data_IF_988356525737
#
_entry.id   IF_988356525737
#
_cell.length_a   1.000
_cell.length_b   1.000
_cell.length_c   1.000
_cell.angle_alpha   90.00
_cell.angle_beta   90.00
_cell.angle_gamma   90.00
#
_symmetry.space_group_name_H-M   'P 1'
#
loop_
_entity.id
_entity.type
_entity.pdbx_description
1 polymer ?
#
# COMPACT_ATOMS: atom_id res chain seq x y z
N UNK A 1 -25.85 10.55 -9.09
CA UNK A 1 -25.04 9.14 -9.28
C UNK A 1 -24.96 8.76 -8.35
N UNK A 2 -25.45 7.56 -7.97
CA UNK A 2 -25.04 6.66 -6.39
C UNK A 2 -23.74 5.51 -7.05
N UNK A 3 -23.07 5.80 -5.36
CA UNK A 3 -21.65 4.65 -6.30
C UNK A 3 -21.74 3.83 -4.90
N UNK A 4 -21.43 2.58 -5.21
CA UNK A 4 -20.97 1.28 -4.05
C UNK A 4 -19.92 1.20 -4.24
N UNK A 5 -19.13 0.78 -3.06
CA UNK A 5 -17.82 0.99 -2.84
C UNK A 5 -17.74 -0.47 -1.79
N UNK A 6 -17.57 -1.75 -2.75
CA UNK A 6 -17.50 -2.83 -2.30
C UNK A 6 -16.28 -3.22 -1.58
N UNK A 7 -16.14 -3.82 -0.66
CA UNK A 7 -15.40 -4.44 0.14
C UNK A 7 -15.20 -6.20 0.39
N UNK A 8 -14.10 -6.68 -0.26
CA UNK A 8 -14.20 -7.80 -0.08
C UNK A 8 -14.25 -8.56 1.37
N UNK A 9 -14.20 -7.79 2.39
CA UNK A 9 -14.19 -7.95 3.97
C UNK A 9 -15.09 -7.06 4.49
N UNK A 10 -15.89 -8.08 5.50
CA UNK A 10 -16.40 -6.70 6.45
C UNK A 10 -16.04 -5.51 7.12
N UNK A 11 -16.54 -4.37 6.79
CA UNK A 11 -16.22 -3.20 6.95
C UNK A 11 -16.07 -2.94 8.87
N UNK A 12 -16.23 -3.98 9.25
CA UNK A 12 -15.45 -3.70 10.79
C UNK A 12 -14.58 -4.00 10.89
N UNK A 13 -13.96 -5.22 10.21
CA UNK A 13 -12.28 -5.35 10.27
C UNK A 13 -11.34 -4.54 9.55
N UNK A 14 -10.74 -4.51 10.66
CA UNK A 14 -9.22 -3.89 10.18
C UNK A 14 -8.27 -3.87 9.24
N UNK A 15 -8.50 -4.32 7.56
CA UNK A 15 -7.53 -4.81 6.72
C UNK A 15 -8.08 -3.91 5.57
N UNK A 16 -6.34 -4.00 5.33
CA UNK A 16 -6.23 -2.68 3.66
C UNK A 16 -7.31 -2.85 2.75
N UNK A 17 -7.86 -3.69 2.48
CA UNK A 17 -8.96 -3.13 1.58
C UNK A 17 -10.49 -2.29 2.45
N UNK A 18 -10.45 -2.91 3.83
CA UNK A 18 -11.49 -1.68 4.19
C UNK A 18 -11.21 -0.31 4.48
N UNK A 19 -10.16 -0.56 4.56
CA UNK A 19 -9.34 1.26 4.98
C UNK A 19 -9.41 1.79 3.49
N UNK A 20 -9.07 1.14 2.39
CA UNK A 20 -9.30 1.88 1.28
C UNK A 20 -10.45 2.00 0.86
N UNK A 21 -11.60 1.10 1.08
CA UNK A 21 -12.85 1.26 1.09
C UNK A 21 -13.43 2.25 1.83
N UNK A 22 -13.37 2.31 2.88
CA UNK A 22 -13.43 3.87 3.68
C UNK A 22 -13.17 4.94 3.02
N UNK A 23 -11.84 5.52 2.50
CA UNK A 23 -11.22 6.13 2.17
C UNK A 23 -11.55 6.77 0.68
N UNK A 24 -12.12 5.50 0.19
CA UNK A 24 -12.97 6.30 -1.81
C UNK A 24 -13.68 6.78 -1.27
N UNK A 25 -14.84 5.98 -0.16
CA UNK A 25 -16.01 6.43 0.16
C UNK A 25 -15.96 8.39 0.94
N UNK A 26 -15.04 8.10 1.37
CA UNK A 26 -15.26 9.42 2.34
C UNK A 26 -14.29 10.57 1.22
N UNK A 27 -13.40 10.39 0.03
CA UNK A 27 -13.25 11.09 -0.94
C UNK A 27 -14.65 11.59 -1.96
N UNK A 28 -15.55 10.27 -1.99
CA UNK A 28 -16.43 10.44 -2.92
C UNK A 28 -17.43 11.35 -2.66
N UNK A 29 -18.08 11.02 -1.35
CA UNK A 29 -18.78 12.30 -0.47
C UNK A 29 -18.34 13.41 -0.20
N UNK A 30 -16.96 13.96 -0.37
CA UNK A 30 -16.62 14.99 -0.41
C UNK A 30 -16.48 16.10 -1.75
N UNK A 31 -16.71 15.13 -2.62
CA UNK A 31 -17.34 15.84 -3.73
C UNK A 31 -18.82 15.92 -4.58
N UNK A 32 -19.74 15.39 -3.44
CA UNK A 32 -20.81 15.30 -3.70
C UNK A 32 -21.31 14.65 -3.80
N UNK A 33 -20.55 13.39 -4.05
CA UNK A 33 -21.54 12.17 -5.08
C UNK A 33 -22.31 11.41 -3.52
N UNK A 34 -23.39 10.53 -4.31
CA UNK A 34 -23.94 9.92 -3.08
C UNK A 34 -23.15 8.49 -3.24
N UNK A 35 -22.24 8.43 -2.21
CA UNK A 35 -21.21 6.74 -1.73
C UNK A 35 -21.46 6.38 -0.54
N UNK A 36 -21.53 5.17 -1.24
CA UNK A 36 -21.66 4.03 0.75
C UNK A 36 -20.40 2.80 0.27
N UNK A 37 -19.67 2.40 1.41
CA UNK A 37 -19.11 1.23 1.83
C UNK A 37 -20.16 0.00 1.72
N UNK A 38 -19.87 -1.13 1.12
CA UNK A 38 -20.69 -2.33 1.81
C UNK A 38 -19.51 -3.46 1.85
N UNK A 39 -19.69 -4.24 2.62
CA UNK A 39 -19.44 -5.99 2.58
C UNK A 39 -19.99 -6.56 1.07
N UNK A 40 -19.37 -6.77 0.19
CA UNK A 40 -19.62 -7.01 -0.91
C UNK A 40 -20.60 -6.01 -1.66
N UNK A 41 -21.88 -6.00 -2.81
CA UNK A 41 -22.55 -6.10 -2.84
C UNK A 41 -23.60 -6.08 -1.94
N UNK A 42 -24.44 -5.00 -1.43
CA UNK A 42 -25.47 -4.80 -0.51
C UNK A 42 -26.68 -5.00 -0.73
N UNK A 43 -27.11 -5.36 -2.54
CA UNK A 43 -28.68 -5.14 -3.56
C UNK A 43 -29.11 -3.72 -3.24
N UNK A 44 -28.58 -2.92 -2.54
CA UNK A 44 -29.12 -1.24 -2.72
C UNK A 44 -28.80 -0.65 -3.51
N UNK A 45 -30.02 0.11 -4.43
CA UNK A 45 -29.42 0.79 -5.94
C UNK A 45 -27.93 1.31 -6.09
N UNK A 46 -27.31 1.47 -6.67
CA UNK A 46 -26.32 2.09 -7.28
C UNK A 46 -26.21 1.89 -8.56
N UNK A 47 -25.64 3.12 -9.20
CA UNK A 47 -25.19 3.26 -10.63
C UNK A 47 -24.13 2.84 -10.92
N UNK A 48 -22.88 2.97 -10.10
CA UNK A 48 -21.61 2.25 -10.03
C UNK A 48 -21.15 1.66 -9.07
N UNK A 49 -20.60 0.31 -9.13
CA UNK A 49 -19.90 -0.61 -8.06
C UNK A 49 -18.47 -0.36 -8.43
N UNK A 50 -17.57 0.09 -6.90
CA UNK A 50 -16.12 -0.06 -7.47
C UNK A 50 -16.11 -0.90 -6.51
N UNK A 51 -15.84 -2.42 -7.26
CA UNK A 51 -15.52 -4.01 -6.35
C UNK A 51 -14.19 -4.01 -6.22
N UNK A 52 -13.83 -3.82 -5.25
CA UNK A 52 -12.31 -4.37 -4.59
C UNK A 52 -12.24 -5.30 -4.52
N UNK A 53 -10.83 -5.99 -4.96
CA UNK A 53 -9.99 -7.06 -5.55
C UNK A 53 -10.98 -7.97 -6.41
N UNK A 54 -10.14 -8.53 -7.58
CA UNK A 54 -10.56 -8.96 -9.06
C UNK A 54 -11.34 -10.40 -8.51
N UNK A 55 -10.90 -11.27 -7.49
CA UNK A 55 -10.99 -12.74 -7.38
C UNK A 55 -12.37 -12.43 -6.08
N UNK A 56 -11.33 -11.92 -5.06
CA UNK A 56 -12.62 -12.05 -3.51
C UNK A 56 -13.63 -11.11 -4.28
N UNK A 57 -13.87 -10.31 -4.90
CA UNK A 57 -15.15 -8.99 -5.59
C UNK A 57 -16.36 -9.93 -6.32
N UNK A 58 -15.75 -11.60 -6.92
CA UNK A 58 -16.81 -11.87 -8.45
C UNK A 58 -18.28 -11.94 -8.17
N UNK A 59 -18.34 -12.35 -6.76
CA UNK A 59 -19.47 -12.88 -6.32
C UNK A 59 -20.36 -11.39 -6.14
N UNK A 60 -20.04 -10.62 -5.71
CA UNK A 60 -20.56 -9.08 -5.69
C UNK A 60 -20.83 -8.30 -6.66
N UNK A 61 -20.10 -9.02 -7.93
CA UNK A 61 -19.67 -7.77 -9.52
C UNK A 61 -21.11 -8.76 -9.71
N UNK A 62 -21.28 -9.97 -9.78
CA UNK A 62 -22.44 -10.78 -10.37
C UNK A 62 -23.44 -10.18 -9.69
N UNK A 63 -23.59 -10.40 -8.73
CA UNK A 63 -25.05 -9.73 -7.72
C UNK A 63 -25.68 -8.28 -8.00
N UNK A 64 -24.59 -7.27 -8.32
CA UNK A 64 -24.87 -6.35 -8.91
C UNK A 64 -25.42 -6.36 -10.46
N UNK A 65 -24.54 -6.88 -11.18
CA UNK A 65 -25.04 -6.90 -12.84
C UNK A 65 -26.66 -7.82 -12.64
N UNK A 66 -26.60 -8.53 -11.94
CA UNK A 66 -28.19 -9.35 -11.78
C UNK A 66 -29.62 -8.06 -11.24
N UNK A 67 -29.38 -6.90 -10.31
CA UNK A 67 -30.18 -6.30 -9.78
C UNK A 67 -29.87 -4.90 -10.35
N UNK A 68 -28.84 -4.55 -11.43
CA UNK A 68 -28.29 -3.48 -11.77
C UNK A 68 -27.90 -3.31 -13.18
N UNK A 69 -28.67 -4.00 -14.47
CA UNK A 69 -28.26 -4.49 -15.71
C UNK A 69 -27.71 -3.14 -16.52
N UNK A 70 -28.13 -2.33 -15.66
CA UNK A 70 -27.34 -1.41 -16.82
C UNK A 70 -26.33 0.00 -15.62
N UNK A 71 -25.91 -0.83 -14.35
CA UNK A 71 -25.04 -0.45 -13.64
C UNK A 71 -23.70 -0.23 -14.29
N UNK A 72 -22.53 0.49 -14.24
CA UNK A 72 -21.28 0.60 -14.58
C UNK A 72 -20.54 -0.61 -13.22
N UNK A 73 -19.22 -0.89 -13.43
CA UNK A 73 -18.42 -2.25 -12.27
C UNK A 73 -17.38 -1.64 -13.01
N UNK A 74 -16.88 -0.98 -11.74
CA UNK A 74 -14.84 -0.80 -12.19
C UNK A 74 -14.68 -1.98 -10.93
N UNK A 75 -13.23 -2.49 -11.43
CA UNK A 75 -12.87 -3.12 -10.51
C UNK A 75 -11.24 -2.78 -9.83
N UNK A 76 -11.31 -2.31 -8.64
CA UNK A 76 -9.83 -1.81 -8.10
C UNK A 76 -9.29 -3.00 -7.80
N UNK A 77 -7.66 -3.06 -8.22
CA UNK A 77 -6.91 -4.25 -7.94
C UNK A 77 -6.31 -3.63 -6.75
N UNK A 78 -5.86 -4.55 -5.24
CA UNK A 78 -5.75 -4.41 -4.46
C UNK A 78 -4.32 -4.88 -3.82
N UNK A 79 -3.65 -5.47 -4.69
CA UNK A 79 -1.90 -6.06 -4.85
C UNK A 79 -1.93 -7.89 -4.42
N UNK A 80 -2.68 -8.32 -3.69
CA UNK A 80 -3.02 -10.20 -3.78
C UNK A 80 -3.29 -10.63 -5.24
N UNK A 81 -4.58 -9.78 -5.30
CA UNK A 81 -5.22 -10.19 -6.64
C UNK A 81 -4.03 -10.48 -7.97
N UNK A 82 -3.30 -9.15 -8.15
CA UNK A 82 -3.05 -8.77 -8.98
C UNK A 82 -1.50 -9.39 -9.22
N UNK A 83 -1.00 -9.95 -8.03
CA UNK A 83 0.48 -10.64 -7.49
C UNK A 83 0.61 -11.84 -7.52
N UNK A 84 -0.51 -12.23 -6.96
CA UNK A 84 -0.73 -13.51 -6.35
C UNK A 84 -1.87 -14.41 -7.54
N UNK A 85 -2.78 -13.86 -6.77
CA UNK A 85 -4.36 -14.70 -7.29
C UNK A 85 -4.14 -15.07 -9.23
N UNK A 86 -4.46 -13.75 -10.00
CA UNK A 86 -4.23 -13.89 -10.79
C UNK A 86 -3.24 -14.29 -11.53
N UNK A 87 -2.11 -14.19 -11.39
CA UNK A 87 -1.03 -15.12 -12.08
C UNK A 87 -1.11 -16.53 -11.64
N UNK A 88 -1.82 -16.77 -10.50
CA UNK A 88 -1.98 -18.29 -10.55
C UNK A 88 -2.97 -19.22 -11.27
N UNK A 89 -3.85 -17.91 -11.84
CA UNK A 89 -4.63 -18.79 -13.04
C UNK A 89 -5.76 -18.58 -12.64
N UNK A 90 -6.35 -17.98 -11.63
CA UNK A 90 -8.06 -17.82 -11.27
C UNK A 90 -8.73 -16.94 -12.68
N UNK A 91 -9.27 -17.96 -13.30
CA UNK A 91 -10.31 -17.99 -14.09
C UNK A 91 -11.41 -17.05 -13.32
N UNK A 92 -11.79 -16.88 -13.10
CA UNK A 92 -13.47 -16.29 -11.95
C UNK A 92 -12.48 -14.47 -12.01
N UNK A 93 -11.25 -14.55 -11.57
CA UNK A 93 -10.85 -12.97 -11.03
C UNK A 93 -10.64 -12.36 -13.06
N UNK A 94 -10.11 -13.30 -13.67
CA UNK A 94 -9.64 -12.83 -15.20
C UNK A 94 -10.87 -12.47 -16.42
N UNK A 95 -12.12 -13.04 -15.67
CA UNK A 95 -13.20 -13.15 -16.42
C UNK A 95 -14.33 -11.28 -16.11
N UNK A 96 -13.96 -11.71 -14.16
CA UNK A 96 -14.22 -10.42 -13.72
C UNK A 96 -13.64 -8.68 -14.10
N UNK A 97 -12.09 -9.24 -14.66
CA UNK A 97 -11.64 -7.73 -15.32
C UNK A 97 -12.10 -7.63 -16.98
N UNK A 98 -12.39 -9.05 -17.46
CA UNK A 98 -13.01 -8.59 -19.31
C UNK A 98 -14.23 -8.25 -18.88
N UNK A 99 -15.46 -8.00 -17.89
CA UNK A 99 -16.68 -7.99 -17.81
C UNK A 99 -16.46 -6.35 -17.33
N UNK A 100 -15.27 -6.12 -16.71
CA UNK A 100 -15.16 -4.83 -15.91
C UNK A 100 -15.79 -3.53 -17.12
N UNK A 101 -16.21 -2.31 -16.39
CA UNK A 101 -16.20 -1.37 -17.34
C UNK A 101 -14.85 -0.25 -17.55
N UNK A 102 -14.15 -0.47 -16.28
CA UNK A 102 -12.90 0.07 -15.95
C UNK A 102 -12.36 -0.89 -14.66
N UNK A 103 -10.84 -0.63 -14.95
CA UNK A 103 -9.68 -1.29 -13.50
C UNK A 103 -9.04 -0.14 -13.60
N UNK A 104 -9.17 -0.25 -12.15
CA UNK A 104 -8.14 0.66 -11.38
C UNK A 104 -7.11 -0.08 -10.62
N UNK A 105 -6.02 0.53 -10.93
CA UNK A 105 -4.47 -0.09 -10.47
C UNK A 105 -3.88 1.31 -9.52
N UNK A 106 -3.27 1.18 -9.04
CA UNK A 106 -2.95 2.12 -7.88
C UNK A 106 -1.39 2.95 -8.43
N UNK A 107 -0.79 2.03 -9.42
CA UNK A 107 0.52 2.57 -10.17
C UNK A 107 1.12 2.08 -11.56
N UNK A 108 1.51 2.76 -12.53
CA UNK A 108 1.31 2.04 -13.72
C UNK A 108 2.46 0.88 -13.80
N UNK A 109 3.17 0.33 -13.22
CA UNK A 109 4.04 -0.81 -13.45
C UNK A 109 2.67 -1.75 -13.31
N UNK A 110 1.56 -1.28 -12.52
CA UNK A 110 0.94 -2.82 -12.68
C UNK A 110 0.03 -3.24 -14.20
N UNK A 111 -0.11 -2.32 -14.90
CA UNK A 111 -0.38 -2.35 -15.89
C UNK A 111 0.18 -3.38 -16.95
N UNK A 112 1.26 -3.89 -16.65
CA UNK A 112 2.15 -4.60 -17.58
C UNK A 112 1.73 -5.81 -17.26
N UNK A 113 1.07 -6.66 -15.61
CA UNK A 113 0.86 -7.28 -15.08
C UNK A 113 -0.44 -7.87 -15.31
N UNK A 114 -0.93 -7.47 -16.12
CA UNK A 114 -2.61 -7.42 -16.67
C UNK A 114 -2.43 -8.18 -18.24
N UNK A 115 -3.26 -8.94 -18.46
CA UNK A 115 -3.60 -9.52 -20.00
C UNK A 115 -3.63 -8.10 -21.06
N UNK A 116 -2.96 -8.51 -22.24
CA UNK A 116 -2.96 -7.39 -23.05
C UNK A 116 -4.53 -7.02 -23.16
N UNK A 117 -5.57 -7.69 -23.45
CA UNK A 117 -6.79 -7.97 -23.80
C UNK A 117 -8.27 -6.61 -22.63
N UNK A 118 -7.24 -6.31 -21.44
CA UNK A 118 -7.65 -5.32 -20.45
C UNK A 118 -7.08 -4.43 -20.56
N UNK A 119 -5.92 -4.12 -21.12
CA UNK A 119 -5.31 -2.91 -20.80
C UNK A 119 -5.42 -1.57 -21.15
N UNK A 120 -6.79 -1.72 -22.46
CA UNK A 120 -6.83 -0.13 -22.16
C UNK A 120 -8.43 0.02 -21.31
N UNK A 121 -8.46 -0.90 -21.13
CA UNK A 121 -9.47 -0.52 -19.76
C UNK A 121 -8.90 0.09 -18.41
N UNK A 122 -7.77 0.13 -18.41
CA UNK A 122 -6.96 0.58 -16.96
C UNK A 122 -6.92 1.83 -16.83
N UNK A 123 -6.78 2.32 -15.76
CA UNK A 123 -6.70 3.76 -14.84
C UNK A 123 -5.68 3.83 -13.86
N UNK A 124 -5.10 4.56 -13.93
CA UNK A 124 -3.67 4.76 -12.57
C UNK A 124 -4.69 5.12 -11.67
N UNK A 125 -4.99 4.97 -10.52
CA UNK A 125 -5.11 5.96 -9.34
C UNK A 125 -4.63 5.84 -8.39
N UNK A 126 -3.53 6.55 -7.83
CA UNK A 126 -3.08 6.86 -6.48
C UNK A 126 -4.06 6.59 -5.39
N UNK A 127 -3.44 5.63 -4.76
CA UNK A 127 -3.83 5.86 -3.48
C UNK A 127 -3.32 6.77 -2.65
N UNK A 128 -4.39 7.96 -2.32
CA UNK A 128 -4.14 8.97 -0.87
C UNK A 128 -3.85 8.75 0.19
N UNK A 129 -2.49 9.69 1.12
CA UNK A 129 -2.35 9.67 2.38
C UNK A 129 -2.86 11.02 2.65
N UNK A 130 -3.49 10.97 4.04
CA UNK A 130 -3.69 11.85 4.50
C UNK A 130 -2.97 12.79 5.15
N UNK A 131 -3.21 14.19 5.25
CA UNK A 131 -1.78 14.96 5.42
C UNK A 131 -1.62 14.64 6.73
N UNK A 132 -0.08 14.45 7.13
CA UNK A 132 0.10 14.25 8.79
C UNK A 132 1.23 15.58 8.73
N UNK A 133 0.69 15.47 10.50
CA UNK A 133 1.47 17.21 10.72
C UNK A 133 2.55 16.55 11.79
N UNK A 134 3.54 14.96 11.68
CA UNK A 134 4.52 14.88 12.38
C UNK A 134 5.58 14.91 11.10
N UNK A 135 6.98 15.82 11.99
CA UNK A 135 7.49 15.78 11.32
C UNK A 135 8.96 14.85 11.48
N UNK A 136 9.75 14.12 10.75
CA UNK A 136 11.21 13.54 11.40
C UNK A 136 11.84 14.47 12.64
N UNK A 137 11.98 13.71 12.99
CA UNK A 137 13.14 14.04 14.71
C UNK A 137 14.05 13.09 15.03
N UNK A 138 14.73 12.77 14.13
CA UNK A 138 15.33 11.54 14.45
C UNK A 138 16.26 11.28 15.57
N UNK A 139 16.31 10.40 16.73
CA UNK A 139 17.48 10.74 17.62
C UNK A 139 18.76 10.49 16.85
N UNK A 140 19.17 11.22 18.56
CA UNK A 140 21.06 11.83 17.94
C UNK A 140 21.91 10.54 18.32
N UNK A 141 21.40 9.24 19.26
CA UNK A 141 21.83 7.87 19.29
C UNK A 141 20.54 6.95 20.06
N UNK A 142 20.16 6.15 19.57
CA UNK A 142 20.86 5.22 18.40
C UNK A 142 20.75 5.40 17.37
N UNK A 143 21.41 5.04 16.20
CA UNK A 143 20.62 5.21 14.51
C UNK A 143 19.80 4.42 14.98
N UNK A 144 18.66 4.55 15.31
CA UNK A 144 17.12 3.86 14.87
C UNK A 144 16.82 3.74 13.38
N UNK A 145 16.42 2.46 13.37
CA UNK A 145 16.32 2.06 11.69
C UNK A 145 14.48 1.34 12.20
N UNK A 146 13.36 2.14 11.35
CA UNK A 146 12.07 1.26 11.47
C UNK A 146 11.46 0.63 10.95
N UNK A 147 11.06 -0.36 11.18
CA UNK A 147 10.19 -1.79 9.61
C UNK A 147 9.04 -1.24 10.22
N UNK A 148 8.21 -1.09 9.71
CA UNK A 148 6.55 -0.67 10.05
C UNK A 148 5.83 -1.71 8.72
N UNK A 149 5.19 -2.60 9.93
CA UNK A 149 4.16 -3.32 9.50
C UNK A 149 3.37 -4.36 10.05
N UNK A 150 2.71 -5.00 10.21
CA UNK A 150 2.72 -6.47 10.31
C UNK A 150 3.37 -7.66 10.12
N UNK A 151 3.95 -8.21 10.80
CA UNK A 151 5.12 -9.70 10.26
C UNK A 151 4.14 -10.24 9.46
N UNK A 152 4.60 -10.44 7.89
CA UNK A 152 3.66 -11.31 7.44
C UNK A 152 5.62 -11.69 6.36
N UNK A 153 5.07 -13.16 6.21
CA UNK A 153 6.47 -13.73 5.13
C UNK A 153 6.86 -12.73 4.11
N UNK A 154 5.82 -12.07 3.15
CA UNK A 154 5.72 -11.36 1.90
C UNK A 154 6.63 -9.93 2.28
N UNK A 155 6.44 -9.49 3.21
CA UNK A 155 7.28 -8.27 3.88
C UNK A 155 8.62 -8.49 4.54
N UNK A 156 9.20 -9.71 4.75
CA UNK A 156 10.46 -10.22 5.17
C UNK A 156 10.71 -8.93 6.71
N UNK A 157 9.81 -9.09 7.44
CA UNK A 157 9.88 -8.45 8.48
C UNK A 157 11.38 -8.50 9.25
N UNK A 158 11.80 -9.54 9.31
CA UNK A 158 13.09 -10.21 10.02
C UNK A 158 14.59 -9.43 9.28
N UNK A 159 14.17 -9.56 7.90
CA UNK A 159 15.45 -9.27 7.00
C UNK A 159 16.90 -8.13 7.55
N UNK A 160 15.69 -7.20 8.23
CA UNK A 160 16.54 -5.81 8.60
C UNK A 160 17.27 -6.91 9.62
N UNK A 161 16.69 -7.00 10.81
CA UNK A 161 17.60 -7.67 11.85
C UNK A 161 18.65 -9.09 12.05
N UNK A 162 17.98 -9.63 10.88
CA UNK A 162 19.28 -10.65 10.24
C UNK A 162 20.34 -9.95 9.70
N UNK A 163 20.35 -8.62 8.96
CA UNK A 163 21.39 -7.92 8.43
C UNK A 163 21.90 -7.59 9.88
N UNK A 164 21.91 -6.86 10.59
CA UNK A 164 22.31 -5.59 11.76
C UNK A 164 23.12 -7.00 12.45
N UNK A 165 22.49 -8.21 12.68
CA UNK A 165 22.87 -9.08 13.61
C UNK A 165 24.07 -10.12 13.12
N UNK A 166 24.63 -9.89 11.76
CA UNK A 166 25.86 -9.93 11.45
C UNK A 166 27.18 -9.08 11.65
N UNK A 167 26.41 -7.94 12.17
CA UNK A 167 27.66 -6.83 12.48
C UNK A 167 27.37 -6.43 13.78
N UNK A 168 28.26 -6.94 14.58
CA UNK A 168 28.48 -7.00 15.97
C UNK A 168 29.44 -5.65 16.35
N UNK A 169 29.79 -4.77 15.35
CA UNK A 169 30.29 -3.25 15.38
C UNK A 169 29.43 -2.63 14.94
N UNK A 170 28.35 -2.76 14.39
CA UNK A 170 27.30 -1.73 14.48
C UNK A 170 26.60 -1.54 16.24
N UNK A 171 27.58 -1.15 16.56
CA UNK A 171 26.63 -0.91 18.48
C UNK A 171 25.85 -0.29 18.55
N UNK A 172 25.75 1.12 18.15
CA UNK A 172 25.13 2.20 18.36
C UNK A 172 23.75 1.79 16.79
N UNK A 173 23.39 1.00 16.65
CA UNK A 173 22.32 0.82 15.55
C UNK A 173 21.30 -0.04 16.07
N UNK A 174 20.10 0.24 16.27
CA UNK A 174 18.72 -0.40 16.82
C UNK A 174 17.95 -0.26 15.88
N UNK A 175 16.85 -1.60 16.05
CA UNK A 175 16.20 -2.31 14.33
C UNK A 175 14.93 -2.23 15.29
N UNK A 176 13.85 -1.04 14.71
CA UNK A 176 12.42 -0.95 15.79
C UNK A 176 11.60 -1.82 15.06
N UNK A 177 10.93 -3.04 15.11
CA UNK A 177 9.89 -3.39 14.59
C UNK A 177 8.51 -3.09 14.93
N UNK A 178 7.98 -2.02 13.97
CA UNK A 178 6.11 -1.68 14.34
C UNK A 178 5.14 -2.55 13.91
N UNK A 179 4.54 -3.20 14.56
CA UNK A 179 3.78 -4.31 14.45
C UNK A 179 3.38 -5.17 15.05
N UNK A 180 1.96 -5.91 14.86
CA UNK A 180 1.56 -6.91 15.40
C UNK A 180 1.85 -8.28 14.84
N UNK A 181 2.43 -9.23 15.68
CA UNK A 181 2.68 -10.66 14.85
C UNK A 181 0.95 -11.02 15.21
N UNK A 182 0.65 -11.26 13.87
CA UNK A 182 -0.58 -11.79 13.45
C UNK A 182 -1.17 -13.26 13.27
N UNK A 183 -0.03 -14.24 13.45
CA UNK A 183 0.06 -15.49 13.09
C UNK A 183 1.26 -15.99 14.52
N UNK A 184 1.12 -16.84 15.10
CA UNK A 184 1.79 -17.78 15.96
C UNK A 184 3.24 -17.90 15.42
N UNK A 185 3.76 -17.67 14.41
CA UNK A 185 5.01 -18.27 13.93
C UNK A 185 5.77 -16.87 13.58
N UNK A 186 5.05 -15.58 13.12
CA UNK A 186 5.27 -14.46 13.09
C UNK A 186 5.54 -13.38 14.78
N UNK A 187 4.63 -14.19 15.49
CA UNK A 187 4.98 -13.78 16.78
C UNK A 187 6.39 -14.27 17.41
N UNK A 188 6.20 -16.18 17.35
CA UNK A 188 7.10 -16.63 18.14
C UNK A 188 8.96 -15.91 17.40
N UNK A 189 8.89 -16.25 16.47
CA UNK A 189 10.21 -15.43 15.74
C UNK A 189 10.66 -14.04 15.89
N UNK A 190 9.42 -13.17 16.69
CA UNK A 190 9.74 -11.72 16.79
C UNK A 190 9.80 -11.48 18.43
N UNK A 191 9.35 -12.33 18.65
CA UNK A 191 10.67 -13.01 20.38
C UNK A 191 11.86 -13.47 20.77
N UNK A 192 11.55 -14.48 19.72
CA UNK A 192 13.06 -14.59 19.94
C UNK A 192 14.19 -14.22 19.62
N UNK A 193 13.77 -12.95 18.40
CA UNK A 193 14.59 -12.10 17.91
C UNK A 193 14.65 -11.19 19.24
N UNK A 194 13.54 -10.46 19.95
CA UNK A 194 13.83 -9.82 21.36
C UNK A 194 14.75 -10.11 22.55
N UNK A 195 15.06 -11.40 22.30
CA UNK A 195 15.95 -12.31 23.38
C UNK A 195 16.86 -12.52 22.95
N UNK A 196 17.40 -12.75 21.70
CA UNK A 196 18.87 -13.01 21.31
C UNK A 196 19.45 -11.80 21.07
N UNK A 197 19.02 -10.64 20.54
CA UNK A 197 19.85 -9.72 20.25
C UNK A 197 18.86 -8.29 20.45
N UNK A 198 19.76 -7.45 21.89
CA UNK A 198 19.61 -6.53 22.13
C UNK A 198 19.23 -5.57 21.58
N UNK A 199 19.46 -5.08 20.19
CA UNK A 199 19.40 -4.08 19.09
C UNK A 199 17.96 -3.88 18.76
N UNK A 200 17.45 -5.19 18.84
CA UNK A 200 16.03 -5.49 17.94
C UNK A 200 14.86 -5.12 18.70
N UNK A 201 13.99 -4.59 19.22
CA UNK A 201 13.09 -3.59 20.00
C UNK A 201 11.35 -4.08 19.14
N UNK A 202 10.97 -4.66 19.26
CA UNK A 202 9.40 -5.05 18.98
C UNK A 202 8.17 -4.45 19.64
N UNK A 203 7.83 -3.50 18.98
CA UNK A 203 6.49 -2.78 20.00
C UNK A 203 5.38 -3.12 19.31
N UNK A 204 5.32 -4.25 19.02
CA UNK A 204 3.74 -4.71 18.85
C UNK A 204 2.97 -4.24 18.40
N UNK A 205 1.73 -4.11 18.32
CA UNK A 205 0.69 -3.39 17.42
C UNK A 205 0.24 -1.86 18.27
N UNK A 206 1.19 -1.01 17.73
CA UNK A 206 0.57 0.35 18.20
C UNK A 206 -0.68 1.20 17.31
N UNK A 207 -1.59 1.88 17.99
CA UNK A 207 -2.26 2.65 17.68
C UNK A 207 -1.21 3.65 16.20
N UNK A 208 -2.21 4.09 15.06
CA UNK A 208 -1.34 4.69 14.01
C UNK A 208 -0.62 6.06 14.44
N UNK A 209 -1.17 6.54 15.69
CA UNK A 209 -0.47 8.04 15.76
C UNK A 209 0.67 7.42 16.75
N UNK A 210 0.86 6.89 17.33
CA UNK A 210 2.08 6.36 18.05
C UNK A 210 3.07 5.55 17.22
N UNK A 211 2.67 5.02 16.34
CA UNK A 211 3.10 4.26 15.21
C UNK A 211 4.20 5.76 14.42
N UNK A 212 3.70 6.63 13.75
CA UNK A 212 4.18 7.82 13.01
C UNK A 212 4.95 8.28 13.69
N UNK A 213 4.72 8.69 15.60
CA UNK A 213 5.67 9.24 16.33
C UNK A 213 6.98 8.44 16.67
N UNK A 214 6.86 7.11 16.84
CA UNK A 214 7.73 6.08 16.35
C UNK A 214 8.71 6.37 15.58
N UNK A 215 8.14 5.95 14.38
CA UNK A 215 8.70 6.22 12.78
C UNK A 215 9.62 7.91 13.03
N UNK A 216 8.96 9.16 13.46
CA UNK A 216 9.39 9.88 13.55
C UNK A 216 10.84 10.18 13.56
N UNK A 217 10.43 9.39 14.89
CA UNK A 217 12.14 8.99 15.74
C UNK A 217 13.33 8.21 15.06
N UNK A 218 12.87 7.53 14.02
CA UNK A 218 13.85 6.73 13.54
C UNK A 218 14.80 7.63 12.67
N UNK A 219 16.24 7.19 12.45
CA UNK A 219 16.93 7.67 11.15
C UNK A 219 16.86 7.37 9.98
N UNK A 220 16.39 6.15 9.98
CA UNK A 220 16.00 5.28 9.03
C UNK A 220 14.68 4.31 8.58
N UNK A 221 13.90 4.51 7.53
CA UNK A 221 12.60 3.61 7.15
C UNK A 221 12.80 2.93 6.22
N UNK A 222 13.10 1.14 7.21
CA UNK A 222 13.52 -0.03 5.80
C UNK A 222 11.74 -0.71 5.19
N UNK A 223 11.51 -0.95 4.37
CA UNK A 223 10.53 -1.48 3.44
C UNK A 223 11.43 -2.75 2.62
N UNK A 224 11.67 -3.68 3.39
CA UNK A 224 12.02 -5.26 2.61
C UNK A 224 10.94 -6.41 1.92
N UNK A 225 9.64 -5.50 1.78
CA UNK A 225 8.56 -6.25 1.06
C UNK A 225 9.00 -7.04 0.10
N UNK A 226 8.61 -7.84 -0.71
CA UNK A 226 8.73 -9.28 -1.94
C UNK A 226 7.79 -8.64 -2.63
N UNK A 227 6.61 -8.04 -1.99
CA UNK A 227 5.08 -7.38 -3.06
C UNK A 227 4.11 -6.53 -2.13
N UNK A 228 3.80 -5.65 -2.96
CA UNK A 228 3.10 -4.18 -2.25
C UNK A 228 2.45 -3.83 -3.36
N UNK A 229 0.92 -3.81 -3.30
CA UNK A 229 0.13 -2.67 -3.96
C UNK A 229 0.08 -1.57 -3.96
N UNK A 230 0.57 -1.02 -2.73
CA UNK A 230 0.94 0.41 -2.37
C UNK A 230 1.57 0.25 -0.72
N UNK A 231 2.52 0.64 -0.61
CA UNK A 231 3.41 0.52 0.71
C UNK A 231 3.11 1.91 1.52
N UNK A 232 2.05 1.45 2.03
CA UNK A 232 1.58 2.87 2.89
C UNK A 232 2.44 3.00 4.20
N UNK A 233 3.31 2.26 4.85
CA UNK A 233 4.51 2.61 5.87
C UNK A 233 5.37 3.51 4.99
N UNK A 234 5.84 3.21 3.70
CA UNK A 234 6.68 4.15 3.41
C UNK A 234 6.07 5.48 2.63
N UNK A 235 5.10 5.68 1.88
CA UNK A 235 4.57 7.14 2.08
C UNK A 235 4.34 7.45 3.30
N UNK A 236 3.90 6.88 4.50
CA UNK A 236 3.85 8.18 5.63
C UNK A 236 5.03 8.10 5.68
N UNK A 237 6.40 7.43 6.08
CA UNK A 237 7.82 7.72 6.11
C UNK A 237 8.17 9.03 5.78
N UNK A 238 7.70 9.00 3.90
CA UNK A 238 7.96 9.80 3.09
C UNK A 238 7.43 11.15 3.29
N UNK A 239 6.09 11.47 3.89
CA UNK A 239 5.28 12.30 4.31
C UNK A 239 6.08 13.10 5.37
N UNK A 240 6.68 12.21 6.33
CA UNK A 240 7.32 13.30 7.10
C UNK A 240 8.14 13.15 7.29
N UNK A 241 9.23 13.10 6.51
CA UNK A 241 10.25 13.29 6.00
C UNK A 241 11.22 12.35 6.61
N UNK A 242 11.01 10.91 6.93
CA UNK A 242 11.96 10.10 7.27
C UNK A 242 12.68 9.38 5.78
N UNK A 243 13.92 9.40 5.58
CA UNK A 243 14.58 8.11 5.00
C UNK A 243 14.10 7.18 4.55
N UNK A 244 14.46 6.86 3.39
CA UNK A 244 13.68 5.08 3.18
C UNK A 244 14.83 4.13 1.96
N UNK A 245 15.05 3.01 2.97
CA UNK A 245 15.47 2.27 2.30
C UNK A 245 14.61 1.06 1.74
N UNK A 246 14.52 0.75 0.23
CA UNK A 246 13.43 -0.03 0.06
C UNK A 246 13.85 -1.42 -0.68
N UNK A 247 13.05 -2.49 -0.75
CA UNK A 247 13.24 -3.07 -1.70
C UNK A 247 12.88 -2.84 -3.04
N UNK A 248 13.40 -3.00 -4.02
CA UNK A 248 13.41 -2.43 -5.48
C UNK A 248 12.03 -3.76 -6.04
N UNK A 249 11.10 -3.25 -5.86
CA UNK A 249 9.44 -4.12 -6.43
C UNK A 249 8.81 -2.49 -6.78
N UNK A 250 8.00 -3.10 -7.77
CA UNK A 250 6.89 -2.35 -8.50
C UNK A 250 6.11 -1.27 -7.45
N UNK A 251 5.35 -1.86 -6.51
CA UNK A 251 4.85 -0.83 -5.33
C UNK A 251 5.39 -0.09 -4.20
N UNK A 252 6.98 -0.04 -4.72
CA UNK A 252 7.82 0.64 -4.00
C UNK A 252 8.00 1.79 -4.99
N UNK A 253 8.53 1.25 -6.43
CA UNK A 253 8.64 2.14 -7.29
C UNK A 253 7.61 2.86 -7.53
N UNK A 254 5.97 2.39 -7.34
CA UNK A 254 5.20 3.70 -7.61
C UNK A 254 4.95 4.78 -7.22
N UNK A 255 5.80 4.52 -5.30
CA UNK A 255 5.42 5.37 -4.34
C UNK A 255 6.56 6.37 -4.78
N UNK A 256 7.97 5.58 -4.83
CA UNK A 256 9.12 6.60 -4.76
C UNK A 256 9.91 7.02 -5.67
N UNK A 257 8.94 6.69 -7.01
CA UNK A 257 9.49 6.56 -8.18
C UNK A 257 10.72 5.74 -8.58
N UNK A 258 10.74 5.15 -10.59
CA UNK A 258 11.85 4.67 -10.71
C UNK A 258 13.23 4.95 -10.43
N UNK A 259 13.80 5.93 -10.18
CA UNK A 259 14.81 6.74 -9.94
C UNK A 259 15.07 7.28 -8.96
N UNK A 260 14.79 6.88 -7.86
CA UNK A 260 14.52 7.18 -6.59
C UNK A 260 16.06 6.30 -6.39
N UNK A 261 16.96 6.41 -5.07
CA UNK A 261 18.34 6.06 -5.14
C UNK A 261 18.36 5.42 -3.84
N UNK A 262 17.48 4.96 -2.94
CA UNK A 262 17.63 4.31 -1.90
C UNK A 262 16.90 2.89 -2.03
N UNK A 263 17.18 2.12 -3.34
CA UNK A 263 16.56 1.10 -3.50
C UNK A 263 18.40 -0.27 -3.25
N UNK A 264 17.10 -1.21 -2.43
CA UNK A 264 17.97 -2.74 -2.60
C UNK A 264 17.71 -3.97 -3.33
N UNK A 265 17.72 -4.41 -4.22
CA UNK A 265 18.21 -5.85 -4.60
C UNK A 265 18.09 -7.02 -3.32
N UNK A 266 18.12 -8.43 -4.29
CA UNK A 266 18.44 -9.12 -3.36
C UNK A 266 20.06 -9.24 -2.98
N UNK A 267 20.10 -9.40 -1.88
CA UNK A 267 21.18 -9.25 -1.36
C UNK A 267 22.42 -8.34 -0.97
N UNK A 268 21.56 -7.19 -1.40
CA UNK A 268 22.55 -5.86 -1.46
C UNK A 268 22.01 -4.89 0.31
N UNK A 269 20.97 -4.88 0.78
CA UNK A 269 20.68 -4.70 1.83
C UNK A 269 21.90 -4.51 2.89
N UNK A 270 22.86 -5.29 3.15
CA UNK A 270 23.84 -5.39 3.70
C UNK A 270 24.77 -4.29 3.09
N UNK A 271 25.23 -4.22 2.01
CA UNK A 271 26.69 -2.96 1.93
C UNK A 271 25.38 -1.62 1.45
N UNK A 272 24.38 -1.77 1.38
CA UNK A 272 23.72 0.02 1.34
C UNK A 272 23.54 0.19 2.77
N UNK A 273 22.97 -0.82 3.47
CA UNK A 273 23.35 -0.55 5.50
C UNK A 273 24.96 0.40 5.96
N UNK A 274 25.72 -0.78 5.38
CA UNK A 274 27.22 -0.21 5.54
C UNK A 274 27.85 1.04 5.18
N UNK A 275 26.67 1.41 3.78
CA UNK A 275 27.38 2.77 3.50
C UNK A 275 26.52 4.05 4.16
N UNK A 276 25.01 3.66 4.23
CA UNK A 276 24.79 4.88 5.05
C UNK A 276 25.39 5.20 6.26
N UNK A 277 25.61 3.82 7.21
CA UNK A 277 26.43 4.04 8.58
C UNK A 277 27.37 4.74 8.44
N UNK A 278 28.54 4.01 7.60
CA UNK A 278 29.76 4.92 7.13
C UNK A 278 29.39 6.38 6.50
N UNK A 279 28.08 6.58 6.69
CA UNK A 279 28.33 8.20 6.11
C UNK A 279 28.25 8.42 4.54
N UNK A 280 28.54 7.66 3.63
CA UNK A 280 29.06 7.78 2.41
C UNK A 280 27.76 8.29 1.67
N UNK A 281 26.96 8.19 2.00
CA UNK A 281 25.46 8.69 1.61
C UNK A 281 24.77 9.43 2.13
N UNK A 282 24.05 10.74 1.04
CA UNK A 282 23.11 11.60 1.48
C UNK A 282 21.79 11.36 1.67
N UNK A 283 21.42 11.07 2.99
CA UNK A 283 19.96 10.54 2.63
C UNK A 283 19.33 11.55 2.84
N UNK A 284 19.62 13.15 2.97
CA UNK A 284 18.69 14.03 2.77
C UNK A 284 18.22 14.40 1.34
N UNK A 285 19.34 13.76 0.13
CA UNK A 285 18.67 13.88 -0.70
C UNK A 285 17.49 12.90 -1.47
N UNK A 286 17.77 11.89 -0.41
CA UNK A 286 16.49 10.52 -0.29
C UNK A 286 15.67 11.27 -0.32
N UNK A 287 15.14 12.21 1.06
CA UNK A 287 13.92 12.69 1.46
C UNK A 287 13.52 13.60 0.48
N UNK A 288 14.52 14.46 -0.01
CA UNK A 288 14.11 15.48 -0.92
C UNK A 288 13.34 15.23 -2.20
N UNK A 289 13.85 13.95 -2.84
CA UNK A 289 13.51 13.21 -4.26
C UNK A 289 12.21 12.42 -3.85
N UNK A 290 11.90 11.87 -2.93
CA UNK A 290 10.75 11.16 -2.05
C UNK A 290 9.52 12.39 -2.09
N UNK A 291 10.00 13.29 -1.07
CA UNK A 291 9.15 14.29 -0.98
C UNK A 291 8.32 15.22 -2.09
N UNK A 292 9.01 15.36 -3.10
CA UNK A 292 8.53 15.79 -4.26
C UNK A 292 7.78 14.80 -5.18
N UNK A 293 7.64 13.49 -4.84
CA UNK A 293 6.20 12.98 -5.07
C UNK A 293 4.75 12.91 -4.42
N UNK A 294 4.91 13.43 -3.24
CA UNK A 294 3.59 13.67 -2.44
C UNK A 294 2.61 14.11 -3.10
N UNK A 295 2.37 15.58 -3.93
CA UNK A 295 1.50 15.54 -4.22
C UNK A 295 1.14 14.32 -5.19
N UNK A 296 1.21 13.97 -6.18
CA UNK A 296 0.30 12.88 -6.54
C UNK A 296 -0.03 11.89 -5.48
N UNK A 297 0.42 11.83 -3.94
CA UNK A 297 -0.76 11.16 -3.06
C UNK A 297 -1.38 12.13 -2.01
N UNK A 298 -1.79 13.10 -2.47
CA UNK A 298 -2.64 13.83 -1.85
C UNK A 298 -4.40 13.43 -2.21
N UNK A 299 -5.23 14.18 -1.41
CA UNK A 299 -6.85 13.66 -1.37
C UNK A 299 -7.32 14.68 -2.42
N UNK A 300 -6.70 15.50 -2.99
CA UNK A 300 -7.20 16.40 -3.86
C UNK A 300 -6.84 15.77 -5.69
N UNK A 301 -5.87 15.45 -5.66
CA UNK A 301 -5.39 14.75 -6.45
C UNK A 301 -6.19 13.28 -6.86
N UNK A 302 -6.11 12.12 -6.12
CA UNK A 302 -6.91 10.71 -5.58
C UNK A 302 -8.48 11.41 -6.54
N UNK A 303 -8.96 12.35 -5.62
CA UNK A 303 -10.20 12.60 -5.61
C UNK A 303 -10.55 12.93 -7.54
N UNK A 304 -9.96 13.93 -7.80
CA UNK A 304 -10.06 13.89 -9.47
C UNK A 304 -9.58 13.26 -9.96
N UNK A 305 -8.85 12.14 -9.89
CA UNK A 305 -9.08 10.96 -11.17
C UNK A 305 -10.36 10.15 -10.72
N UNK A 306 -10.90 10.31 -9.58
CA UNK A 306 -11.97 9.18 -8.89
C UNK A 306 -13.28 9.94 -9.85
N UNK A 307 -12.98 11.51 -9.72
CA UNK A 307 -14.52 12.06 -11.02
C UNK A 307 -13.91 11.92 -12.20
N UNK A 308 -12.95 12.24 -12.70
CA UNK A 308 -13.08 12.03 -14.41
C UNK A 308 -13.18 10.31 -14.41
N UNK A 309 -12.57 9.72 -13.77
CA UNK A 309 -12.99 8.36 -13.92
C UNK A 309 -14.70 7.89 -14.17
N UNK A 310 -14.92 8.35 -13.23
CA UNK A 310 -16.79 8.72 -13.13
C UNK A 310 -17.47 9.26 -13.95
N UNK A 311 -16.81 10.65 -14.46
CA UNK A 311 -17.59 11.57 -15.68
C UNK A 311 -17.49 10.75 -17.15
N UNK A 312 -16.18 9.91 -17.28
CA UNK A 312 -16.25 9.23 -18.49
C UNK A 312 -17.13 8.42 -18.52
N UNK A 313 -17.35 7.52 -17.24
CA UNK A 313 -18.52 5.91 -17.44
C UNK A 313 -19.94 6.89 -17.75
N UNK A 314 -20.23 8.22 -17.35
CA UNK A 314 -21.32 8.93 -17.24
C UNK A 314 -21.44 9.39 -18.96
N UNK A 315 -20.57 10.01 -20.04
CA UNK A 315 -20.60 10.30 -20.93
C UNK A 315 -20.56 9.59 -22.07
N UNK A 316 -20.66 8.31 -21.69
CA UNK A 316 -20.12 6.79 -22.93
C UNK A 316 -21.55 6.34 -22.46
N UNK A 317 -22.54 6.68 -21.66
CA UNK A 317 -24.13 6.41 -21.26
C UNK A 317 -25.20 7.53 -22.14
N UNK A 318 -24.46 8.35 -22.72
CA UNK A 318 -25.34 9.55 -23.21
C UNK A 318 -25.54 8.96 -24.92
N UNK A 319 -24.54 8.14 -25.00
CA UNK A 319 -24.13 7.70 -27.04
C UNK A 319 -24.55 6.67 -27.34
N UNK A 320 -25.14 5.84 -26.15
CA UNK A 320 -25.65 4.18 -26.67
C UNK A 320 -26.83 4.12 -26.64
#
# INVERSE_FOLDING_TARGET
MKVCVASPYPLTELKGNTVTTSRIVNILRGQGIEARGSYHFDGREADVLISLHAVKGVEGVRDFREKMPKGRVIVLLTGTDLYQSLPQGSEAGLQNLVDANRIVVVQEAAIRRLPVEVREKVVVIPASLDPISIEASPLASPFAISVVGHPRPVKRPFLTIETVARHPEWQDVEVWQIGEGLDEESRKTGEEWSQKEPRYRWFGGLPREESLKLCAKSSLTINSSILEGGANAVLEAMSMGVPVLASRIEGNEGILGEKYPGYFGEGELDGMLQAIIDKRVELRDWVDLARARLPLFSPESEAACWLELLTDLDYRQGQL
#
